data_IF_174735837737
#
_entry.id   IF_174735837737
#
_cell.length_a   1.000
_cell.length_b   1.000
_cell.length_c   1.000
_cell.angle_alpha   90.00
_cell.angle_beta   90.00
_cell.angle_gamma   90.00
#
_symmetry.space_group_name_H-M   'P 1'
#
loop_
_entity.id
_entity.type
_entity.pdbx_description
1 polymer ?
#
# COMPACT_ATOMS: atom_id res chain seq x y z
N UNK A 1 9.70 3.09 20.75
CA UNK A 1 9.26 1.85 20.88
C UNK A 1 7.88 2.17 20.22
N UNK A 2 7.89 1.85 19.02
CA UNK A 2 6.77 2.78 18.47
C UNK A 2 5.68 1.74 18.39
N UNK A 3 5.16 1.87 19.74
CA UNK A 3 3.87 0.30 20.17
C UNK A 3 2.61 0.85 19.15
N UNK A 4 2.94 -0.21 18.21
CA UNK A 4 1.85 -0.92 16.98
C UNK A 4 0.67 -1.05 17.81
N UNK A 5 -0.30 -0.75 17.87
CA UNK A 5 -1.70 -0.95 18.67
C UNK A 5 -1.99 -1.92 18.06
N UNK A 6 -1.96 -3.49 18.26
CA UNK A 6 -2.37 -4.63 17.93
C UNK A 6 -4.01 -4.42 17.18
N UNK A 7 -3.50 -4.58 15.92
CA UNK A 7 -4.70 -4.40 15.13
C UNK A 7 -4.65 -5.67 14.60
N UNK A 8 -5.83 -6.22 14.53
CA UNK A 8 -6.08 -7.75 13.77
C UNK A 8 -5.38 -7.59 12.67
N UNK A 9 -3.97 -8.75 12.82
CA UNK A 9 -3.48 -9.17 11.35
C UNK A 9 -4.72 -9.81 10.45
N UNK A 10 -4.78 -9.87 9.11
CA UNK A 10 -5.52 -10.21 8.07
C UNK A 10 -4.64 -11.22 7.62
N UNK A 11 -4.71 -12.37 7.38
CA UNK A 11 -4.04 -12.92 6.12
C UNK A 11 -4.52 -12.49 4.72
N UNK A 12 -3.00 -12.51 3.82
CA UNK A 12 -4.21 -12.36 2.37
C UNK A 12 -2.86 -12.00 2.04
N UNK A 13 -2.98 -12.05 0.65
CA UNK A 13 -2.10 -11.69 -0.88
C UNK A 13 -2.15 -10.27 -0.97
N UNK A 14 -1.11 -9.26 -0.89
CA UNK A 14 -1.12 -8.19 -1.15
C UNK A 14 -0.36 -7.59 -2.78
N UNK A 15 -1.16 -6.64 -3.45
CA UNK A 15 -0.83 -6.43 -4.69
C UNK A 15 -1.15 -5.12 -5.05
N UNK A 16 -0.52 -4.17 -5.12
CA UNK A 16 -0.83 -2.69 -5.34
C UNK A 16 -0.90 -2.05 -3.90
N UNK A 17 -2.26 -1.36 -4.18
CA UNK A 17 -2.43 -1.24 -2.41
C UNK A 17 -3.61 -2.08 -1.97
N UNK A 18 -3.85 -3.62 -2.58
CA UNK A 18 -5.14 -4.20 -1.97
C UNK A 18 -5.11 -5.25 -1.54
N UNK A 19 -5.40 -5.80 -0.75
CA UNK A 19 -4.85 -7.30 0.28
C UNK A 19 -6.32 -8.05 -0.20
N UNK A 20 -5.89 -9.10 -0.68
CA UNK A 20 -6.96 -10.17 -1.43
C UNK A 20 -6.78 -11.39 -0.21
N UNK A 21 -8.19 -11.03 -0.07
CA UNK A 21 -8.18 -12.20 1.32
C UNK A 21 -8.96 -13.90 1.38
N UNK A 22 -9.55 -14.05 -0.10
CA UNK A 22 -10.39 -14.85 -0.22
C UNK A 22 -9.50 -16.36 -1.21
N UNK A 23 -9.28 -17.17 -0.52
CA UNK A 23 -8.88 -18.34 -1.44
C UNK A 23 -9.27 -19.10 -2.34
N UNK A 24 -9.27 -19.17 -3.46
CA UNK A 24 -9.44 -20.06 -4.41
C UNK A 24 -9.27 -20.98 -4.54
N UNK A 25 -9.81 -22.20 -5.07
CA UNK A 25 -9.53 -23.38 -5.32
C UNK A 25 -8.06 -23.66 -6.33
N UNK A 26 -6.91 -24.13 -5.75
CA UNK A 26 -6.00 -24.13 -6.13
C UNK A 26 -4.85 -23.30 -5.53
N UNK A 27 -5.36 -22.97 -4.46
CA UNK A 27 -4.21 -21.78 -3.56
C UNK A 27 -4.59 -20.43 -3.69
N UNK A 28 -5.00 -20.25 -5.12
CA UNK A 28 -4.77 -18.77 -5.73
C UNK A 28 -5.99 -17.51 -5.11
N UNK A 29 -5.44 -16.79 -4.78
CA UNK A 29 -6.13 -15.38 -4.33
C UNK A 29 -7.50 -15.20 -5.35
N UNK A 30 -8.65 -14.73 -4.97
CA UNK A 30 -9.44 -14.71 -6.03
C UNK A 30 -11.05 -15.40 -5.60
N UNK A 31 -12.03 -15.13 -6.13
CA UNK A 31 -13.29 -15.99 -6.18
C UNK A 31 -13.86 -16.08 -7.45
N UNK A 32 -14.72 -16.10 -7.29
CA UNK A 32 -16.48 -16.91 -8.79
C UNK A 32 -16.33 -15.24 -9.25
N UNK A 33 -16.47 -14.34 -7.77
CA UNK A 33 -16.79 -12.91 -8.32
C UNK A 33 -15.20 -12.22 -8.74
N UNK A 34 -14.96 -11.19 -9.57
CA UNK A 34 -13.63 -11.05 -10.59
C UNK A 34 -12.90 -10.41 -9.91
N UNK A 35 -13.49 -9.99 -8.72
CA UNK A 35 -12.31 -9.73 -7.44
C UNK A 35 -12.52 -10.21 -5.62
N UNK A 36 -12.63 -11.28 -6.07
CA UNK A 36 -12.61 -12.17 -4.63
C UNK A 36 -13.08 -10.79 -3.87
N UNK A 37 -12.56 -11.67 -2.23
CA UNK A 37 -12.67 -10.37 -1.30
C UNK A 37 -11.67 -9.92 -0.91
N UNK A 38 -11.50 -8.32 -1.09
CA UNK A 38 -10.58 -8.25 -0.91
C UNK A 38 -10.32 -6.36 0.23
N UNK A 39 -9.51 -6.40 0.70
CA UNK A 39 -9.36 -4.90 1.82
C UNK A 39 -9.00 -3.76 1.01
N UNK A 40 -9.43 -3.17 0.84
CA UNK A 40 -8.21 -1.37 0.04
C UNK A 40 -8.36 -0.39 1.58
N UNK A 41 -7.36 -0.29 1.67
CA UNK A 41 -7.13 0.66 3.24
C UNK A 41 -7.53 1.99 2.69
N UNK A 42 -8.46 2.32 3.41
CA UNK A 42 -8.48 4.37 3.18
C UNK A 42 -6.92 5.23 3.05
N UNK A 43 -7.33 6.69 2.77
CA UNK A 43 -6.34 7.21 2.29
C UNK A 43 -5.12 6.88 3.19
N UNK A 44 -5.10 7.08 4.67
CA UNK A 44 -4.18 7.76 5.67
C UNK A 44 -4.07 6.22 6.07
N UNK A 45 -4.01 4.92 5.30
CA UNK A 45 -3.36 3.88 6.02
C UNK A 45 -3.13 2.95 5.03
N UNK A 46 -2.32 1.95 5.45
CA UNK A 46 -0.93 1.57 4.99
C UNK A 46 -1.34 -0.22 5.55
N UNK A 47 -0.69 -1.14 4.62
CA UNK A 47 -0.36 -2.66 4.84
C UNK A 47 1.21 -2.92 5.54
N UNK A 48 0.82 -3.04 6.65
CA UNK A 48 1.81 -3.53 7.59
C UNK A 48 2.13 -4.63 7.90
N UNK A 49 3.46 -5.42 7.21
CA UNK A 49 3.82 -6.91 7.42
C UNK A 49 5.14 -6.79 8.78
N UNK A 50 4.93 -7.78 10.01
CA UNK A 50 6.24 -7.98 10.53
C UNK A 50 7.63 -8.97 9.26
N UNK A 51 6.51 -10.25 8.83
CA UNK A 51 6.94 -11.21 7.62
C UNK A 51 8.24 -10.31 7.07
N UNK A 52 9.71 -10.71 6.59
CA UNK A 52 10.78 -10.24 6.24
C UNK A 52 11.05 -10.93 5.07
N UNK A 53 10.04 -11.76 4.75
CA UNK A 53 10.29 -12.83 3.52
C UNK A 53 9.11 -13.20 3.32
N UNK A 54 8.03 -12.15 2.84
CA UNK A 54 6.44 -12.70 2.16
C UNK A 54 6.55 -13.58 1.40
N UNK A 55 6.15 -14.61 0.87
CA UNK A 55 5.91 -15.73 0.11
C UNK A 55 5.22 -14.96 -1.33
N UNK A 56 5.22 -15.50 -2.34
CA UNK A 56 5.03 -15.15 -3.59
C UNK A 56 3.50 -15.69 -3.71
N UNK A 57 2.90 -15.10 -4.33
CA UNK A 57 1.50 -15.64 -4.23
C UNK A 57 0.34 -14.86 -5.69
N UNK A 58 0.01 -16.00 -5.91
CA UNK A 58 -1.41 -15.48 -7.38
C UNK A 58 -2.74 -14.79 -7.15
N UNK A 59 -2.78 -13.72 -7.49
CA UNK A 59 -4.06 -13.42 -7.72
C UNK A 59 -5.25 -13.55 -9.31
N UNK A 60 -6.35 -14.17 -9.14
CA UNK A 60 -6.82 -14.40 -10.71
C UNK A 60 -7.87 -13.25 -10.40
N UNK A 61 -7.85 -12.05 -11.72
CA UNK A 61 -9.13 -11.11 -11.21
C UNK A 61 -9.78 -11.17 -11.86
N UNK A 62 -10.10 -12.24 -12.29
CA UNK A 62 -11.88 -12.61 -13.20
C UNK A 62 -11.90 -14.19 -12.35
N UNK A 63 -11.31 -14.18 -11.29
CA UNK A 63 -11.53 -15.58 -10.40
C UNK A 63 -10.73 -17.22 -11.00
N UNK A 64 -11.07 -18.01 -10.66
CA UNK A 64 -10.64 -19.25 -10.69
C UNK A 64 -11.60 -20.65 -11.50
N UNK A 65 -11.29 -21.08 -12.55
CA UNK A 65 -11.98 -22.40 -13.18
C UNK A 65 -11.69 -23.69 -11.88
N UNK A 66 -12.96 -24.21 -12.60
CA UNK A 66 -13.32 -25.80 -11.57
C UNK A 66 -11.72 -26.75 -11.49
N UNK A 67 -10.97 -26.60 -12.21
CA UNK A 67 -9.46 -26.90 -12.22
C UNK A 67 -7.85 -26.23 -11.98
N UNK A 68 -8.82 -25.29 -11.30
CA UNK A 68 -8.04 -24.17 -10.58
C UNK A 68 -7.01 -23.26 -11.21
N UNK A 69 -7.22 -23.56 -12.65
CA UNK A 69 -6.64 -22.26 -13.40
C UNK A 69 -7.34 -20.80 -13.22
N UNK A 70 -6.56 -19.87 -13.58
CA UNK A 70 -7.20 -17.95 -13.48
C UNK A 70 -8.08 -18.38 -14.83
N UNK A 71 -9.18 -17.78 -14.45
CA UNK A 71 -9.85 -17.75 -15.99
C UNK A 71 -9.33 -17.04 -17.49
N UNK A 72 -9.18 -17.19 -17.74
CA UNK A 72 -8.57 -16.11 -19.29
C UNK A 72 -9.87 -15.42 -20.06
N UNK A 73 -9.90 -14.36 -19.74
CA UNK A 73 -11.10 -13.96 -20.63
C UNK A 73 -10.89 -12.63 -21.19
N UNK A 74 -10.05 -11.68 -19.86
CA UNK A 74 -9.42 -10.47 -20.05
C UNK A 74 -7.80 -10.52 -19.87
N UNK A 75 -6.98 -9.90 -20.49
CA UNK A 75 -5.82 -9.47 -19.91
C UNK A 75 -5.69 -8.80 -19.19
N UNK A 76 -4.94 -8.03 -18.19
CA UNK A 76 -4.21 -9.32 -17.47
C UNK A 76 -5.18 -10.42 -16.60
N UNK A 77 -4.74 -11.75 -16.96
CA UNK A 77 -5.85 -12.66 -15.96
C UNK A 77 -5.39 -13.02 -14.43
N UNK A 78 -4.05 -12.68 -14.35
CA UNK A 78 -2.60 -13.19 -12.95
C UNK A 78 -2.30 -12.03 -12.61
N UNK A 79 -1.77 -11.60 -11.26
CA UNK A 79 -1.13 -11.18 -10.71
C UNK A 79 -0.16 -11.73 -9.43
N UNK A 80 1.27 -10.93 -9.73
CA UNK A 80 1.99 -11.55 -8.52
C UNK A 80 1.31 -10.54 -7.54
N UNK A 81 1.38 -11.39 -6.11
CA UNK A 81 1.67 -10.52 -5.08
C UNK A 81 2.59 -11.15 -3.88
N UNK A 82 1.87 -10.85 -2.71
CA UNK A 82 3.47 -11.04 -1.48
C UNK A 82 2.13 -11.58 -0.10
N UNK A 83 2.29 -12.73 0.07
CA UNK A 83 1.41 -13.61 0.85
C UNK A 83 1.90 -13.43 2.41
N UNK A 84 1.80 -12.90 2.99
CA UNK A 84 1.84 -12.90 4.36
C UNK A 84 0.56 -12.33 5.47
N UNK A 85 0.66 -11.75 6.97
CA UNK A 85 -0.46 -11.49 7.81
C UNK A 85 -0.17 -9.37 7.44
N UNK A 86 -1.11 -9.08 7.44
CA UNK A 86 -0.92 -7.33 7.15
C UNK A 86 -1.93 -6.89 8.04
N UNK A 87 -1.22 -6.11 8.68
CA UNK A 87 -2.16 -5.04 9.77
C UNK A 87 -2.45 -3.98 9.21
N UNK A 88 -3.38 -2.97 9.00
CA UNK A 88 -3.53 -1.75 8.55
C UNK A 88 -2.88 -0.88 9.55
N UNK A 89 -2.04 0.02 9.25
CA UNK A 89 -1.70 0.59 10.22
C UNK A 89 -1.48 2.16 9.41
N UNK A 90 -1.95 3.62 10.00
CA UNK A 90 -1.95 5.00 9.93
C UNK A 90 -0.51 5.05 9.25
N UNK A 91 -0.75 5.67 8.07
CA UNK A 91 0.96 5.37 7.05
C UNK A 91 1.73 6.89 7.75
N UNK A 92 3.12 5.96 7.75
CA UNK A 92 3.99 7.19 8.70
C UNK A 92 4.34 8.97 7.83
N UNK A 93 3.86 9.20 6.56
CA UNK A 93 4.47 9.78 5.49
C UNK A 93 3.60 10.78 6.41
N UNK A 94 2.48 10.83 7.05
CA UNK A 94 1.48 12.12 7.11
C UNK A 94 2.08 12.90 8.40
N UNK A 95 2.72 12.37 8.96
CA UNK A 95 2.89 12.49 10.30
C UNK A 95 4.23 13.98 10.27
N UNK A 96 4.91 13.77 8.80
CA UNK A 96 6.28 14.30 8.72
C UNK A 96 5.75 15.54 7.84
N UNK A 97 4.58 16.07 7.59
CA UNK A 97 4.27 16.80 6.70
C UNK A 97 4.30 17.82 7.16
N UNK A 98 3.49 18.93 8.41
CA UNK A 98 3.67 19.77 9.25
C UNK A 98 5.35 20.03 9.72
N UNK A 99 6.17 19.38 9.65
CA UNK A 99 7.18 19.77 9.90
C UNK A 99 8.17 19.99 8.60
N UNK A 100 8.11 19.25 7.31
CA UNK A 100 8.64 19.65 6.12
C UNK A 100 8.02 20.92 5.73
N UNK A 101 6.67 20.86 5.83
CA UNK A 101 6.09 22.81 5.40
C UNK A 101 6.63 23.81 6.12
N UNK A 102 7.13 23.71 7.46
CA UNK A 102 7.82 24.81 8.33
C UNK A 102 8.86 25.03 7.67
N UNK A 103 9.69 23.56 7.49
CA UNK A 103 11.27 23.74 6.47
C UNK A 103 11.26 24.73 5.18
N UNK A 104 10.58 23.85 4.77
CA UNK A 104 10.86 24.73 3.10
C UNK A 104 9.81 26.31 3.66
N UNK A 105 9.38 26.27 4.04
CA UNK A 105 8.77 28.24 4.21
C UNK A 105 9.62 28.63 5.50
N UNK A 106 10.49 28.06 6.38
CA UNK A 106 11.70 28.68 6.34
C UNK A 106 12.51 29.09 5.89
N UNK A 107 13.23 27.99 5.26
CA UNK A 107 14.55 28.12 4.18
C UNK A 107 14.22 29.15 2.65
N UNK A 108 12.72 29.15 2.48
CA UNK A 108 12.13 29.67 1.29
C UNK A 108 12.56 31.18 1.87
N UNK A 109 12.04 31.91 3.05
CA UNK A 109 11.75 32.79 3.70
C UNK A 109 13.37 33.72 3.71
N UNK A 110 13.66 32.76 4.40
CA UNK A 110 15.73 33.08 4.80
C UNK A 110 16.50 33.26 3.16
N UNK A 111 16.43 32.51 2.23
CA UNK A 111 16.45 32.75 0.94
C UNK A 111 15.98 33.83 0.09
N UNK A 112 14.83 34.29 0.45
CA UNK A 112 14.14 35.36 -0.22
C UNK A 112 14.96 36.93 0.80
N UNK A 113 15.03 36.95 1.95
CA UNK A 113 15.72 37.60 2.88
C UNK A 113 17.03 38.24 2.26
N UNK A 114 17.88 37.10 2.10
CA UNK A 114 19.09 37.19 1.40
C UNK A 114 19.12 37.98 0.21
N UNK A 115 18.31 38.05 -0.77
CA UNK A 115 18.08 38.48 -1.63
C UNK A 115 17.60 40.04 -1.87
N UNK A 116 16.62 40.42 -0.78
CA UNK A 116 16.45 41.45 -0.86
C UNK A 116 17.50 42.71 -0.07
N UNK A 117 18.06 42.33 0.61
CA UNK A 117 19.33 43.04 1.43
C UNK A 117 20.26 43.16 0.42
N UNK A 118 20.71 43.03 -0.64
CA UNK A 118 21.50 42.93 -1.74
C UNK A 118 21.06 44.05 -2.84
N UNK A 119 20.17 44.82 -2.55
CA UNK A 119 19.33 45.53 -3.85
C UNK A 119 19.06 47.02 -2.96
N UNK A 120 20.12 47.33 -1.65
CA UNK A 120 19.62 48.90 -1.63
C UNK A 120 21.42 49.25 -1.44
N UNK A 121 22.27 49.05 -2.33
CA UNK A 121 23.40 49.77 -2.37
C UNK A 121 23.63 50.50 -4.13
N UNK A 122 22.72 51.40 -4.59
CA UNK A 122 22.69 52.32 -5.92
C UNK A 122 22.08 53.65 -5.63
#
# INVERSE_FOLDING_TARGET
MLSILTKAQTPGCLYGNELYTTLAPGGKYGNNSSYGAKITPSADQCFYTTNPSPNACTICVYGVNPAGNCRSGLAPVAYSGLEASYALVSCPIDDYIPFLTILISGMGFFYLRKRMTGFCHA
#
